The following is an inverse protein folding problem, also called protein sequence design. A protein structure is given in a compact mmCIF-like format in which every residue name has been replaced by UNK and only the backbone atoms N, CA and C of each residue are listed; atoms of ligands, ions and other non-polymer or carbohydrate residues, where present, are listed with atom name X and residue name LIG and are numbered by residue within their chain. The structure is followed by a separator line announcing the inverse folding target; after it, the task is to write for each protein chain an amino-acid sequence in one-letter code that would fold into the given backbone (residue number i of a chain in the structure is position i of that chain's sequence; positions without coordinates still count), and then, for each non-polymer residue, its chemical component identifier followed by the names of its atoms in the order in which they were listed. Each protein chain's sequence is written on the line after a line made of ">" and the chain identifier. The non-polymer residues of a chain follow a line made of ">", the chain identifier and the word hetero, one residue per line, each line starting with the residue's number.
data_IF_098015268914
#
_entry.id   IF_098015268914
#
_cell.length_a   1.000
_cell.length_b   1.000
_cell.length_c   1.000
_cell.angle_alpha   90.00
_cell.angle_beta   90.00
_cell.angle_gamma   90.00
#
_symmetry.space_group_name_H-M   'P 1'
#
loop_
_entity.id
_entity.type
_entity.pdbx_description
1 polymer ?
#
# COMPACT_ATOMS: atom_id res chain seq x y z
N UNK A 1 -8.15 -31.06 20.10
CA UNK A 1 -7.71 -31.01 18.96
C UNK A 1 -7.78 -29.15 18.99
N UNK A 2 -6.80 -28.27 19.73
CA UNK A 2 -7.08 -27.12 19.44
C UNK A 2 -6.66 -26.55 17.99
N UNK A 3 -7.26 -25.65 16.80
CA UNK A 3 -7.79 -25.55 15.87
C UNK A 3 -6.75 -24.01 16.39
N UNK A 4 -5.25 -23.80 16.18
CA UNK A 4 -4.80 -22.65 16.38
C UNK A 4 -5.20 -22.15 15.49
N UNK A 5 -5.78 -20.84 16.00
CA UNK A 5 -6.20 -19.81 14.75
C UNK A 5 -4.31 -18.92 14.54
N UNK A 6 -4.25 -18.17 13.13
CA UNK A 6 -3.35 -17.63 12.84
C UNK A 6 -3.04 -16.50 13.24
N UNK A 7 -2.30 -16.37 14.50
CA UNK A 7 -1.90 -15.55 14.94
C UNK A 7 -1.81 -14.07 13.51
N UNK A 8 -2.67 -13.51 13.95
CA UNK A 8 -3.29 -12.42 13.02
C UNK A 8 -2.07 -11.18 12.31
N UNK A 9 -0.75 -11.38 12.21
CA UNK A 9 -0.05 -10.21 11.80
C UNK A 9 0.28 -10.00 10.11
N UNK A 10 0.52 -8.82 9.76
CA UNK A 10 0.39 -8.64 8.34
C UNK A 10 1.72 -10.41 7.64
N UNK A 11 1.24 -10.86 6.72
CA UNK A 11 1.96 -11.65 6.00
C UNK A 11 2.76 -11.43 4.75
N UNK A 12 4.08 -10.50 4.65
CA UNK A 12 4.75 -10.35 3.77
C UNK A 12 4.78 -11.04 2.47
N UNK A 13 4.63 -11.99 2.59
CA UNK A 13 5.07 -13.08 1.85
C UNK A 13 3.77 -13.95 0.86
N UNK A 14 2.76 -13.57 1.87
CA UNK A 14 1.44 -13.97 1.21
C UNK A 14 1.12 -12.68 0.50
N UNK A 15 1.39 -11.93 0.99
CA UNK A 15 0.88 -10.47 -0.10
C UNK A 15 1.96 -10.31 -1.01
N UNK A 16 2.82 -10.84 -0.94
CA UNK A 16 3.66 -10.65 -2.37
C UNK A 16 2.92 -11.66 -3.26
N UNK A 17 3.14 -13.05 -2.74
CA UNK A 17 2.32 -14.00 -3.89
C UNK A 17 1.44 -13.56 -4.74
N UNK A 18 -0.08 -12.64 -3.75
CA UNK A 18 -1.30 -12.36 -4.18
C UNK A 18 -0.68 -11.09 -5.71
N UNK A 19 -0.33 -9.90 -4.86
CA UNK A 19 -0.15 -8.95 -5.30
C UNK A 19 1.20 -8.64 -6.31
N UNK A 20 2.09 -9.40 -6.51
CA UNK A 20 2.86 -9.43 -7.63
C UNK A 20 2.37 -10.18 -9.40
N UNK A 21 1.30 -11.18 -9.42
CA UNK A 21 0.65 -10.91 -10.26
C UNK A 21 -0.23 -10.57 -10.97
N UNK A 22 -1.08 -10.09 -9.92
CA UNK A 22 -2.43 -8.57 -10.33
C UNK A 22 -1.80 -7.34 -10.75
N UNK A 23 0.02 -7.37 -10.83
CA UNK A 23 0.66 -6.13 -11.03
C UNK A 23 1.51 -6.53 -12.36
N UNK A 24 1.02 -7.38 -12.85
CA UNK A 24 1.74 -7.83 -13.64
C UNK A 24 3.63 -8.35 -13.87
N UNK A 25 3.96 -8.30 -12.23
CA UNK A 25 5.95 -8.49 -12.33
C UNK A 25 5.90 -9.65 -11.61
N UNK A 26 7.19 -9.68 -12.50
CA UNK A 26 7.81 -11.26 -12.15
C UNK A 26 8.53 -11.07 -11.30
N UNK A 27 8.86 -11.35 -10.23
CA UNK A 27 9.67 -11.91 -9.11
C UNK A 27 10.57 -12.57 -9.10
N UNK A 28 11.68 -12.33 -9.08
CA UNK A 28 12.64 -13.47 -9.19
C UNK A 28 12.93 -14.44 -8.23
N UNK A 29 13.39 -15.61 -7.93
CA UNK A 29 14.19 -16.13 -6.74
C UNK A 29 15.14 -15.42 -6.33
N UNK A 30 15.85 -14.42 -7.03
CA UNK A 30 17.30 -13.80 -6.37
C UNK A 30 16.61 -12.37 -5.38
N UNK A 31 15.68 -11.51 -6.69
CA UNK A 31 14.71 -10.36 -6.20
C UNK A 31 14.31 -10.48 -4.59
N UNK A 32 12.82 -12.00 -4.31
CA UNK A 32 12.22 -12.18 -3.81
C UNK A 32 12.77 -11.53 -2.05
N UNK A 33 13.88 -12.29 -1.54
CA UNK A 33 14.60 -11.85 -0.27
C UNK A 33 14.28 -9.96 0.11
N UNK A 34 15.04 -9.37 -0.90
CA UNK A 34 15.04 -7.87 -0.50
C UNK A 34 13.95 -7.54 -1.04
N UNK A 35 12.80 -8.07 -1.81
CA UNK A 35 11.37 -7.51 -1.73
C UNK A 35 10.61 -7.45 -0.64
N UNK A 36 10.77 -8.88 -0.17
CA UNK A 36 10.34 -8.93 1.48
C UNK A 36 10.94 -8.10 2.44
N UNK A 37 12.08 -7.55 2.31
CA UNK A 37 12.59 -6.85 3.39
C UNK A 37 11.97 -5.67 2.80
N UNK A 38 11.39 -4.84 2.03
CA UNK A 38 10.97 -3.72 1.85
C UNK A 38 9.47 -3.58 1.60
N UNK A 39 8.64 -4.78 1.89
CA UNK A 39 7.35 -4.79 1.99
C UNK A 39 7.24 -5.11 3.59
N UNK A 40 7.77 -5.26 4.45
CA UNK A 40 7.95 -5.46 5.44
C UNK A 40 8.03 -3.87 6.43
N UNK A 41 9.24 -3.03 5.59
CA UNK A 41 9.43 -1.81 5.77
C UNK A 41 7.95 -1.07 5.65
N UNK A 42 7.78 -1.41 4.47
CA UNK A 42 6.43 -0.84 3.47
C UNK A 42 5.10 -0.46 4.63
N UNK A 43 5.17 -1.79 5.46
CA UNK A 43 3.85 -2.29 6.41
C UNK A 43 3.90 -1.38 8.00
N UNK A 44 5.45 -0.93 8.19
CA UNK A 44 5.59 -0.30 9.39
C UNK A 44 5.23 1.09 9.67
N UNK A 45 5.79 1.25 8.29
CA UNK A 45 5.57 3.02 7.41
C UNK A 45 4.19 3.17 7.66
N UNK A 46 3.02 2.52 6.96
CA UNK A 46 1.42 2.02 7.20
C UNK A 46 1.09 2.56 8.25
N UNK A 47 1.54 1.88 9.57
CA UNK A 47 1.16 1.46 11.03
C UNK A 47 1.53 2.76 11.49
N UNK A 48 2.59 3.38 11.39
CA UNK A 48 2.34 4.61 11.51
C UNK A 48 1.79 5.91 10.77
N UNK A 49 1.84 5.76 10.03
CA UNK A 49 0.86 7.11 8.91
C UNK A 49 -0.33 6.64 9.73
N UNK A 50 -0.98 5.38 9.92
CA UNK A 50 -2.53 5.06 9.85
C UNK A 50 -2.93 5.61 11.77
N UNK A 51 -1.32 5.80 12.00
CA UNK A 51 -2.11 6.38 13.88
C UNK A 51 -1.95 8.21 13.85
N UNK A 52 -1.72 8.93 12.86
CA UNK A 52 -1.95 10.22 12.60
C UNK A 52 -3.24 10.65 12.80
N UNK A 53 -3.66 11.63 13.45
CA UNK A 53 -5.04 11.71 13.46
C UNK A 53 -5.36 12.74 12.46
N UNK A 54 -6.56 12.32 11.56
CA UNK A 54 -7.23 13.13 10.46
C UNK A 54 -8.95 13.61 10.33
N UNK A 55 -8.89 14.11 10.49
CA UNK A 55 -10.31 15.09 10.71
C UNK A 55 -11.17 14.72 9.62
N UNK A 56 -12.14 13.53 10.12
CA UNK A 56 -12.71 12.61 8.76
C UNK A 56 -14.00 13.38 8.08
N UNK A 57 -14.15 15.07 8.95
CA UNK A 57 -15.03 15.71 7.78
C UNK A 57 -14.22 16.10 7.01
N UNK A 58 -12.63 16.52 6.79
CA UNK A 58 -11.81 16.89 6.33
C UNK A 58 -11.49 15.54 4.84
N UNK A 59 -11.85 15.66 3.40
CA UNK A 59 -11.40 14.84 2.21
C UNK A 59 -10.01 15.69 1.62
N UNK A 60 -9.83 17.10 2.10
CA UNK A 60 -8.69 17.14 1.01
C UNK A 60 -7.15 16.37 1.18
N UNK A 61 -7.64 15.92 -0.53
CA UNK A 61 -6.25 15.12 -0.73
C UNK A 61 -4.99 16.37 -1.22
N UNK A 62 -3.55 15.77 -0.83
CA UNK A 62 -2.54 16.86 -1.25
C UNK A 62 -2.90 17.17 -2.30
N UNK A 63 -2.36 18.48 -3.22
CA UNK A 63 -2.50 19.12 -4.43
C UNK A 63 -4.04 18.39 -5.38
N UNK A 64 -4.97 18.84 -5.43
CA UNK A 64 -5.91 18.21 -6.72
C UNK A 64 -5.31 18.78 -7.85
N UNK A 65 -5.67 18.13 -9.19
CA UNK A 65 -5.56 18.31 -10.55
C UNK A 65 -6.34 19.62 -10.77
N UNK A 66 -5.94 20.62 -11.27
CA UNK A 66 -6.61 21.75 -11.88
C UNK A 66 -6.89 21.43 -13.19
N UNK A 67 -8.30 21.18 -13.84
CA UNK A 67 -8.38 21.03 -15.30
C UNK A 67 -8.13 22.93 -15.81
N UNK A 68 -7.33 22.80 -16.74
CA UNK A 68 -7.11 23.96 -17.23
C UNK A 68 -8.25 24.77 -18.10
N UNK A 69 -8.32 26.52 -17.59
CA UNK A 69 -9.08 27.27 -17.91
C UNK A 69 -9.72 27.08 -19.41
N UNK A 70 -11.05 26.28 -19.67
CA UNK A 70 -11.69 26.20 -21.19
C UNK A 70 -11.10 27.45 -21.86
N UNK A 71 -10.88 28.12 -22.59
CA UNK A 71 -10.31 29.27 -22.60
C UNK A 71 -11.58 29.96 -22.81
N UNK A 72 -11.44 31.51 -22.06
CA UNK A 72 -12.10 31.86 -23.04
C UNK A 72 -11.87 32.79 -23.84
N UNK A 73 -12.93 32.30 -25.24
CA UNK A 73 -13.32 32.75 -26.28
C UNK A 73 -13.40 34.28 -26.43
N UNK A 74 -12.95 35.32 -25.92
CA UNK A 74 -13.59 36.83 -26.17
C UNK A 74 -14.01 36.52 -27.81
#
# INVERSE_FOLDING_TARGET
>A
MSKTEPTGGFDAALHLDAMAPALGLTITPKQRPAVLQFIAIAHVMSELVQTVPLDEASLELAAVFRPGAVGQSS
#
